data_IF_826005931252
#
_entry.id   IF_826005931252
#
_cell.length_a   1.000
_cell.length_b   1.000
_cell.length_c   1.000
_cell.angle_alpha   90.00
_cell.angle_beta   90.00
_cell.angle_gamma   90.00
#
_symmetry.space_group_name_H-M   'P 1'
#
loop_
_entity.id
_entity.type
_entity.pdbx_description
1 polymer ?
#
# COMPACT_ATOMS: atom_id res chain seq x y z
N UNK A 1 6.55 -8.48 19.81
CA UNK A 1 7.73 -7.66 19.74
C UNK A 1 6.77 -6.52 20.69
N UNK A 2 7.72 -6.06 21.89
CA UNK A 2 7.31 -4.74 22.43
C UNK A 2 8.08 -3.65 21.76
N UNK A 3 8.85 -3.77 21.23
CA UNK A 3 9.39 -2.58 20.50
C UNK A 3 8.59 -2.07 18.81
N UNK A 4 7.64 -3.06 18.22
CA UNK A 4 7.29 -3.04 17.42
C UNK A 4 6.41 -1.75 17.18
N UNK A 5 5.60 -1.18 18.29
CA UNK A 5 5.31 -0.04 18.20
C UNK A 5 5.93 1.25 17.95
N UNK A 6 6.93 1.37 18.66
CA UNK A 6 7.85 2.60 18.62
C UNK A 6 8.63 2.11 17.36
N UNK A 7 8.99 1.17 16.47
CA UNK A 7 9.38 1.17 15.17
C UNK A 7 8.53 1.91 14.52
N UNK A 8 6.80 1.28 14.25
CA UNK A 8 6.34 1.67 13.37
C UNK A 8 5.75 3.44 13.70
N UNK A 9 5.89 4.04 14.96
CA UNK A 9 6.00 5.21 15.30
C UNK A 9 7.15 5.92 14.72
N UNK A 10 8.23 5.45 14.78
CA UNK A 10 9.29 5.97 14.20
C UNK A 10 9.66 6.50 12.58
N UNK A 11 8.59 5.43 11.87
CA UNK A 11 8.62 5.00 10.38
C UNK A 11 7.78 6.13 9.61
N UNK A 12 6.75 6.20 10.55
CA UNK A 12 5.79 7.55 10.62
C UNK A 12 6.22 9.11 10.91
N UNK A 13 7.26 9.08 11.21
CA UNK A 13 7.71 10.00 11.94
C UNK A 13 9.24 10.91 10.51
N UNK A 14 8.13 11.34 9.62
CA UNK A 14 8.74 11.96 8.44
C UNK A 14 10.17 12.89 8.30
N UNK A 15 9.75 13.95 9.43
CA UNK A 15 10.85 14.40 9.96
C UNK A 15 12.09 14.01 10.56
N UNK A 16 11.92 12.62 10.78
CA UNK A 16 13.33 11.69 11.23
C UNK A 16 14.22 11.18 10.38
N UNK A 17 15.32 11.52 10.55
CA UNK A 17 16.35 11.00 9.36
C UNK A 17 15.95 9.55 9.26
N UNK A 18 15.83 9.25 10.15
CA UNK A 18 16.18 7.64 10.03
C UNK A 18 14.75 6.96 9.72
N UNK A 19 13.61 7.72 9.58
CA UNK A 19 12.30 7.45 9.40
C UNK A 19 12.32 6.36 8.00
N UNK A 20 12.78 6.32 7.06
CA UNK A 20 13.04 5.54 5.83
C UNK A 20 13.52 4.02 6.55
N UNK A 21 14.68 4.37 7.34
CA UNK A 21 15.11 3.11 7.79
C UNK A 21 14.39 1.86 8.72
N UNK A 22 13.87 2.71 9.46
CA UNK A 22 12.91 2.39 10.46
C UNK A 22 11.49 2.01 9.16
N UNK A 23 10.91 2.50 8.69
CA UNK A 23 10.04 2.00 7.51
C UNK A 23 10.35 0.58 6.70
N UNK A 24 12.11 0.25 6.54
CA UNK A 24 12.56 -0.70 5.70
C UNK A 24 12.60 -2.18 6.73
N UNK A 25 12.80 -1.96 8.17
CA UNK A 25 12.75 -3.05 9.22
C UNK A 25 11.56 -3.02 9.45
N UNK A 26 10.25 -2.56 9.28
CA UNK A 26 8.79 -2.40 9.79
C UNK A 26 8.52 -3.79 8.41
N UNK A 27 9.12 -3.31 7.21
CA UNK A 27 8.45 -4.47 6.07
C UNK A 27 9.34 -5.63 6.62
N UNK A 28 10.69 -5.38 6.59
CA UNK A 28 11.27 -7.08 6.83
C UNK A 28 10.62 -8.31 8.01
N UNK A 29 10.67 -7.26 9.04
CA UNK A 29 9.54 -7.74 10.19
C UNK A 29 7.85 -8.61 9.90
N UNK A 30 7.13 -7.81 9.07
CA UNK A 30 6.10 -8.22 8.05
C UNK A 30 5.88 -8.90 7.11
N UNK A 31 7.27 -9.42 6.69
CA UNK A 31 7.66 -9.87 5.96
C UNK A 31 8.37 -11.57 6.22
N UNK A 32 9.02 -11.63 7.74
CA UNK A 32 8.96 -12.62 8.37
C UNK A 32 7.52 -12.82 8.87
N UNK A 33 6.51 -12.01 9.72
CA UNK A 33 5.73 -12.70 10.45
C UNK A 33 4.37 -11.00 9.97
N UNK A 34 4.09 -11.19 9.34
CA UNK A 34 2.87 -10.25 9.73
C UNK A 34 1.95 -10.28 10.28
N UNK A 35 1.31 -11.54 11.07
CA UNK A 35 0.86 -11.08 12.44
C UNK A 35 1.35 -10.18 13.65
N UNK A 36 2.76 -9.75 13.62
CA UNK A 36 3.18 -8.23 14.21
C UNK A 36 2.37 -7.18 13.99
N UNK A 37 2.06 -6.96 13.11
CA UNK A 37 1.15 -5.78 12.50
C UNK A 37 -0.38 -5.44 13.19
N UNK A 38 -0.91 -6.89 13.61
CA UNK A 38 -2.02 -7.13 13.80
C UNK A 38 -2.67 -6.22 15.09
N UNK A 39 -2.20 -6.32 16.00
CA UNK A 39 -2.56 -4.47 17.08
C UNK A 39 -2.46 -3.63 16.17
N UNK A 40 -2.09 -3.06 15.62
CA UNK A 40 -1.40 -1.88 15.03
C UNK A 40 -2.10 -1.75 13.22
N UNK A 41 -3.05 -2.16 12.84
CA UNK A 41 -3.29 -1.48 11.94
C UNK A 41 -4.55 -0.54 11.81
N UNK A 42 -4.70 -0.09 13.19
CA UNK A 42 -5.61 1.26 13.08
C UNK A 42 -4.41 2.69 13.18
N UNK A 43 -3.24 2.21 13.62
CA UNK A 43 -2.34 3.16 13.71
C UNK A 43 -1.53 3.08 12.51
N UNK A 44 -1.09 1.93 11.85
CA UNK A 44 -0.77 2.35 10.56
C UNK A 44 -1.63 2.72 9.11
N UNK A 45 -3.03 2.16 9.11
CA UNK A 45 -3.81 3.24 8.46
C UNK A 45 -3.85 4.39 8.33
N UNK A 46 -3.92 4.86 9.20
CA UNK A 46 -4.39 6.51 9.37
C UNK A 46 -3.35 7.14 9.56
N UNK A 47 -1.84 6.70 9.64
CA UNK A 47 -0.93 7.56 9.28
C UNK A 47 -0.03 7.42 8.01
N UNK A 48 -0.52 6.20 6.87
CA UNK A 48 0.15 6.60 5.65
C UNK A 48 -0.05 7.29 4.56
N UNK A 49 -0.99 7.96 5.04
CA UNK A 49 -0.48 9.08 3.75
C UNK A 49 0.40 10.45 4.14
N UNK A 50 0.70 10.03 5.73
CA UNK A 50 1.92 11.40 5.66
C UNK A 50 2.92 11.18 5.23
N UNK A 51 3.15 9.72 4.68
CA UNK A 51 4.40 9.63 3.98
C UNK A 51 4.58 10.15 2.72
N UNK A 52 6.26 11.50 2.76
CA UNK A 52 6.11 11.98 1.41
C UNK A 52 6.94 11.09 0.30
N UNK A 53 8.14 11.02 1.33
CA UNK A 53 9.83 10.14 0.15
C UNK A 53 9.31 8.94 -0.01
N UNK A 54 10.01 8.48 -1.57
CA UNK A 54 8.99 7.21 -1.94
C UNK A 54 9.98 5.84 -1.19
N UNK A 55 11.43 6.28 -0.09
CA UNK A 55 12.21 5.35 0.80
C UNK A 55 11.58 4.69 1.39
N UNK A 56 10.39 5.56 2.53
CA UNK A 56 9.58 4.99 3.40
C UNK A 56 8.11 4.60 2.62
N UNK A 57 7.64 4.96 1.20
CA UNK A 57 6.25 4.87 0.86
C UNK A 57 5.97 3.59 0.17
N UNK A 58 7.05 2.85 -0.18
CA UNK A 58 7.69 1.42 -0.75
C UNK A 58 7.55 0.57 0.37
N UNK A 59 8.38 0.56 0.95
CA UNK A 59 7.84 -0.22 2.11
C UNK A 59 6.29 -0.78 2.42
N UNK A 60 6.08 0.70 3.00
CA UNK A 60 4.44 0.78 3.73
C UNK A 60 3.71 0.21 2.58
N UNK A 61 3.72 0.56 0.97
CA UNK A 61 3.01 -0.04 -0.04
C UNK A 61 3.11 -1.58 0.23
N UNK A 62 3.98 -1.83 0.06
CA UNK A 62 4.31 -2.96 0.22
C UNK A 62 3.97 -4.28 1.60
N UNK A 63 3.75 -3.40 2.75
CA UNK A 63 3.06 -4.22 3.50
C UNK A 63 1.29 -3.66 3.41
N UNK A 64 0.89 -3.17 2.35
CA UNK A 64 -0.36 -2.53 2.06
C UNK A 64 -0.93 -3.74 1.66
N UNK A 65 -0.12 -4.51 0.39
CA UNK A 65 -0.58 -5.44 -0.73
C UNK A 65 -0.13 -6.35 0.02
N UNK A 66 0.22 -6.85 1.34
CA UNK A 66 0.56 -8.05 2.33
C UNK A 66 -0.50 -8.06 3.25
N UNK A 67 -1.34 -7.60 3.53
CA UNK A 67 -2.42 -6.75 4.38
C UNK A 67 -3.44 -7.41 3.76
N UNK A 68 -3.80 -6.62 2.61
CA UNK A 68 -4.91 -7.17 1.77
C UNK A 68 -4.87 -8.39 1.02
N UNK A 69 -3.78 -8.74 1.10
CA UNK A 69 -3.84 -10.25 0.71
C UNK A 69 -4.75 -11.20 0.85
N UNK A 70 -5.35 -11.84 0.01
CA UNK A 70 -6.69 -12.90 0.45
C UNK A 70 -5.92 -14.22 1.34
N UNK A 71 -4.62 -14.36 1.03
CA UNK A 71 -4.41 -15.63 2.13
C UNK A 71 -3.79 -15.31 3.22
N UNK A 72 -3.62 -14.14 3.98
CA UNK A 72 -2.93 -13.57 5.24
C UNK A 72 -3.94 -13.33 6.18
N UNK A 73 -5.19 -13.15 5.85
CA UNK A 73 -6.40 -13.97 6.93
C UNK A 73 -6.44 -12.54 7.94
N UNK A 74 -5.70 -11.71 7.87
CA UNK A 74 -5.65 -10.67 8.86
C UNK A 74 -7.45 -9.79 8.84
N UNK A 75 -7.74 -9.75 9.98
CA UNK A 75 -9.33 -8.72 9.86
C UNK A 75 -8.91 -7.17 10.16
N UNK A 76 -9.44 -6.84 8.89
CA UNK A 76 -9.88 -4.91 8.47
C UNK A 76 -11.28 -4.37 9.37
N UNK A 77 -11.32 -3.21 9.96
CA UNK A 77 -11.94 -2.37 10.18
C UNK A 77 -12.45 -1.91 8.89
N UNK A 78 -13.60 -1.76 9.01
CA UNK A 78 -14.07 -0.61 7.24
C UNK A 78 -12.91 0.30 7.24
N UNK A 79 -12.79 1.17 8.47
CA UNK A 79 -12.14 2.69 8.27
C UNK A 79 -10.34 2.48 8.17
N UNK A 80 -9.76 1.15 8.68
CA UNK A 80 -8.22 0.91 7.64
C UNK A 80 -8.66 0.36 6.27
N UNK A 81 -9.83 -0.05 5.78
CA UNK A 81 -9.59 -0.44 4.39
C UNK A 81 -10.08 0.97 3.56
N UNK A 82 -10.44 2.08 4.24
CA UNK A 82 -11.64 3.54 3.54
C UNK A 82 -9.61 4.11 3.22
N UNK A 83 -8.83 4.21 4.62
CA UNK A 83 -7.77 5.10 5.19
C UNK A 83 -6.49 4.31 3.57
N UNK A 84 -6.20 3.28 3.58
CA UNK A 84 -5.37 2.15 2.86
C UNK A 84 -5.88 2.49 1.26
N UNK A 85 -7.28 2.38 0.91
CA UNK A 85 -7.81 2.64 -0.28
C UNK A 85 -7.86 4.05 -0.53
N UNK A 86 -7.62 5.53 0.45
CA UNK A 86 -7.36 6.89 -0.12
C UNK A 86 -6.40 6.96 -0.61
N UNK A 87 -5.51 6.64 0.39
CA UNK A 87 -3.87 6.52 0.22
C UNK A 87 -2.77 5.94 -1.19
N UNK A 88 -3.89 4.98 -1.48
CA UNK A 88 -3.42 3.77 -2.87
C UNK A 88 -3.77 4.47 -3.55
N UNK A 89 -5.10 5.37 -3.88
CA UNK A 89 -5.56 6.27 -5.21
C UNK A 89 -4.29 7.34 -5.22
N UNK A 90 -4.14 7.96 -3.73
CA UNK A 90 -3.54 9.52 -4.06
C UNK A 90 -2.11 8.95 -4.02
N UNK A 91 -0.89 7.75 -3.84
CA UNK A 91 0.07 7.24 -4.24
C UNK A 91 -0.15 7.02 -6.07
N UNK A 92 -1.16 6.26 -6.43
CA UNK A 92 -1.33 6.15 -7.95
C UNK A 92 -1.57 7.22 -8.77
N UNK A 93 -1.89 8.56 -8.42
CA UNK A 93 -2.43 9.85 -8.45
C UNK A 93 -1.07 10.63 -8.52
N UNK A 94 -0.24 11.03 -7.70
CA UNK A 94 1.28 11.39 -7.37
C UNK A 94 2.25 10.87 -7.97
N UNK A 95 3.53 11.80 -7.95
CA UNK A 95 4.64 11.55 -8.43
C UNK A 95 5.44 10.42 -7.81
N UNK A 96 4.76 9.59 -6.99
CA UNK A 96 5.18 8.58 -6.10
C UNK A 96 6.25 7.13 -7.19
N UNK A 97 7.53 6.66 -7.10
CA UNK A 97 8.17 6.08 -7.60
C UNK A 97 7.13 4.82 -8.33
N UNK A 98 7.66 4.10 -9.21
CA UNK A 98 6.64 2.95 -9.95
C UNK A 98 6.63 2.15 -9.14
N UNK A 99 7.84 1.62 -8.08
CA UNK A 99 7.90 0.51 -7.50
C UNK A 99 6.59 0.85 -6.03
N UNK A 100 5.95 2.14 -5.74
CA UNK A 100 4.74 2.77 -4.74
C UNK A 100 3.61 2.52 -5.75
N UNK A 101 3.21 2.34 -6.57
CA UNK A 101 1.85 2.74 -7.62
C UNK A 101 1.81 0.66 -7.68
N UNK A 102 3.03 -0.14 -8.33
CA UNK A 102 3.17 -1.13 -8.07
C UNK A 102 2.30 -1.76 -7.48
N UNK A 103 2.55 -1.47 -6.08
CA UNK A 103 1.99 -2.24 -4.84
C UNK A 103 0.87 -1.34 -4.63
N UNK A 104 0.51 -0.41 -4.65
CA UNK A 104 -0.70 0.27 -4.51
C UNK A 104 -2.33 -0.03 -5.65
N UNK A 105 -1.77 -0.49 -6.56
CA UNK A 105 -2.67 -1.12 -7.43
C UNK A 105 -3.36 -2.24 -6.94
N UNK A 106 -1.99 -3.11 -6.39
CA UNK A 106 -2.14 -4.42 -6.32
C UNK A 106 -3.11 -4.46 -5.13
N UNK A 107 -3.12 -3.45 -3.88
CA UNK A 107 -3.91 -3.25 -2.52
C UNK A 107 -5.37 -2.72 -3.51
N UNK A 108 -5.46 -1.65 -4.43
CA UNK A 108 -6.63 -1.14 -5.16
C UNK A 108 -7.32 -2.30 -5.00
N UNK A 109 -6.88 -3.06 -6.05
CA UNK A 109 -7.51 -4.69 -6.58
C UNK A 109 -8.30 -5.55 -5.64
N UNK A 110 -7.19 -5.94 -4.56
CA UNK A 110 -7.91 -6.37 -3.19
C UNK A 110 -9.19 -5.97 -2.87
N UNK A 111 -9.08 -4.69 -2.72
CA UNK A 111 -9.87 -3.92 -2.25
C UNK A 111 -11.40 -3.90 -2.84
N UNK A 112 -11.21 -3.45 -4.17
CA UNK A 112 -12.16 -3.73 -5.44
C UNK A 112 -13.05 -4.59 -5.43
N UNK A 113 -12.24 -5.72 -4.86
CA UNK A 113 -13.17 -7.53 -4.65
C UNK A 113 -14.63 -6.84 -3.75
N UNK A 114 -14.57 -5.93 -2.96
CA UNK A 114 -15.73 -5.76 -1.65
C UNK A 114 -16.15 -4.55 -2.11
N UNK A 115 -16.20 -3.45 -3.32
CA UNK A 115 -16.28 -2.15 -3.38
C UNK A 115 -16.11 -2.06 -4.73
N UNK A 116 -17.18 -2.54 -5.86
CA UNK A 116 -17.05 -2.01 -7.54
C UNK A 116 -16.14 -1.03 -7.45
N UNK A 117 -17.19 0.11 -7.23
CA UNK A 117 -16.16 1.71 -7.66
C UNK A 117 -14.84 1.91 -7.53
N UNK A 118 -14.04 1.34 -6.73
CA UNK A 118 -12.71 0.81 -6.57
C UNK A 118 -11.84 0.73 -8.11
N UNK A 119 -12.76 -0.55 -8.53
CA UNK A 119 -12.29 -1.27 -9.78
C UNK A 119 -12.65 -0.40 -11.21
N UNK A 120 -13.33 0.39 -11.06
CA UNK A 120 -14.25 1.33 -11.65
C UNK A 120 -12.85 2.26 -11.74
N UNK A 121 -12.10 2.93 -10.82
CA UNK A 121 -11.66 4.17 -10.73
C UNK A 121 -10.07 3.47 -10.61
N UNK A 122 -9.78 2.50 -10.66
CA UNK A 122 -8.34 2.16 -10.82
C UNK A 122 -8.56 1.68 -12.24
N UNK A 123 -9.23 1.20 -12.99
CA UNK A 123 -9.10 0.76 -14.41
C UNK A 123 -9.17 1.82 -15.00
N UNK A 124 -9.69 3.47 -14.56
CA UNK A 124 -9.79 4.80 -15.33
C UNK A 124 -8.08 5.07 -15.49
N UNK A 125 -7.59 5.05 -13.84
CA UNK A 125 -6.22 5.45 -13.77
C UNK A 125 -5.02 4.69 -14.36
N UNK A 126 -5.19 3.41 -14.43
CA UNK A 126 -4.33 2.66 -14.89
C UNK A 126 -4.30 2.52 -16.83
N UNK A 127 -5.45 2.90 -17.34
CA UNK A 127 -5.60 3.39 -18.76
C UNK A 127 -5.41 4.24 -19.43
N UNK A 128 -5.63 5.39 -18.39
CA UNK A 128 -4.77 7.30 -18.52
C UNK A 128 -3.53 6.77 -19.12
N UNK A 129 -3.00 5.95 -17.59
CA UNK A 129 -1.51 6.04 -17.46
C UNK A 129 -0.22 4.89 -18.25
N UNK A 130 -1.05 3.90 -18.76
CA UNK A 130 -0.53 2.89 -19.60
C UNK A 130 0.53 3.27 -20.42
N UNK A 131 -0.02 3.79 -21.47
CA UNK A 131 1.40 4.08 -22.61
C UNK A 131 2.37 5.19 -22.18
N UNK A 132 2.10 6.08 -21.70
CA UNK A 132 3.17 7.18 -20.65
C UNK A 132 4.40 6.42 -19.71
N UNK A 133 4.06 5.04 -19.23
CA UNK A 133 4.65 4.49 -18.24
C UNK A 133 5.16 3.53 -18.63
N UNK A 134 6.90 3.07 -17.39
CA UNK A 134 7.79 2.68 -17.38
C UNK A 134 6.97 0.83 -17.92
N UNK A 135 7.95 0.74 -18.07
CA UNK A 135 7.81 -1.25 -18.75
C UNK A 135 7.02 -1.97 -16.92
N UNK A 136 7.64 -1.80 -16.10
CA UNK A 136 7.51 -2.58 -14.69
C UNK A 136 6.19 -1.72 -14.42
N UNK A 137 5.54 -0.46 -14.63
CA UNK A 137 4.11 -0.37 -14.31
C UNK A 137 3.29 -0.89 -15.15
N UNK A 138 3.57 -0.58 -16.87
CA UNK A 138 3.01 -1.42 -18.05
C UNK A 138 2.43 -3.05 -17.58
N UNK A 139 3.47 -3.55 -17.01
CA UNK A 139 3.21 -4.81 -17.18
C UNK A 139 2.33 -5.72 -15.78
N UNK A 140 2.52 -4.70 -14.85
CA UNK A 140 1.54 -5.01 -13.57
C UNK A 140 0.08 -4.32 -13.89
N UNK A 141 -0.19 -2.99 -14.82
CA UNK A 141 -1.37 -2.39 -15.06
C UNK A 141 -2.36 -3.40 -16.11
N UNK A 142 -1.15 -4.29 -16.87
CA UNK A 142 -1.71 -5.22 -17.37
C UNK A 142 -2.36 -6.48 -16.98
N UNK A 143 -1.51 -7.00 -15.94
CA UNK A 143 -2.14 -8.57 -15.54
C UNK A 143 -3.60 -7.46 -14.37
N UNK A 144 -3.43 -6.78 -13.60
CA UNK A 144 -4.72 -5.98 -12.74
C UNK A 144 -6.13 -5.78 -13.84
N UNK A 145 -5.98 -5.07 -15.14
CA UNK A 145 -6.95 -5.20 -15.76
C UNK A 145 -7.19 -6.24 -16.28
N UNK A 146 -6.19 -7.69 -16.62
CA UNK A 146 -6.65 -8.67 -17.28
C UNK A 146 -7.96 -8.89 -15.76
N UNK A 147 -7.79 -8.93 -15.01
CA UNK A 147 -8.49 -9.74 -13.40
C UNK A 147 -9.40 -8.61 -12.86
N UNK A 148 -9.84 -7.62 -13.31
CA UNK A 148 -11.24 -6.54 -13.14
C UNK A 148 -11.93 -7.02 -14.07
N UNK A 149 -13.10 -7.56 -13.97
CA UNK A 149 -13.91 -8.25 -15.14
C UNK A 149 -14.50 -6.94 -15.42
N UNK A 150 -14.51 -7.19 -16.87
CA UNK A 150 -15.77 -6.03 -17.55
C UNK A 150 -17.42 -6.34 -16.87
#
# INVERSE_FOLDING_TARGET
LKLFHPLLKLAFNVKHPDSHRAAWIVELLCLHDLMIIKDHLNYFSRHLNELTNDSAKRPMAKICSLILHPKKGLKLTQLNKEKMTSTCFDWMIDDSAVAVKVYAMTSLYELGKEKDWIHDELRIILEKNYTSSSAGYKCRAREILKKIKV
#
